data_IF_877745700743
#
_entry.id   IF_877745700743
#
_cell.length_a   1.000
_cell.length_b   1.000
_cell.length_c   1.000
_cell.angle_alpha   90.00
_cell.angle_beta   90.00
_cell.angle_gamma   90.00
#
_symmetry.space_group_name_H-M   'P 1'
#
loop_
_entity.id
_entity.type
_entity.pdbx_description
1 polymer ?
#
# COMPACT_ATOMS: atom_id res chain seq x y z
N UNK A 1 -2.10 -14.94 35.26
CA UNK A 1 -1.73 -13.50 34.79
C UNK A 1 -1.71 -13.35 33.72
N UNK A 2 -2.50 -13.14 32.82
CA UNK A 2 -2.45 -12.76 31.15
C UNK A 2 -1.85 -11.45 31.01
N UNK A 3 -0.56 -11.18 30.18
CA UNK A 3 -0.82 -9.83 30.25
C UNK A 3 -1.11 -9.63 28.57
N UNK A 4 -1.57 -7.88 29.24
CA UNK A 4 -2.11 -7.18 28.44
C UNK A 4 -1.12 -7.62 26.98
N UNK A 5 -1.67 -7.88 26.03
CA UNK A 5 -1.12 -7.51 24.32
C UNK A 5 -1.34 -6.40 24.02
N UNK A 6 0.44 -5.88 24.29
CA UNK A 6 0.75 -4.08 24.06
C UNK A 6 0.01 -3.91 22.64
N UNK A 7 -0.70 -3.36 22.60
CA UNK A 7 -1.45 -2.51 21.01
C UNK A 7 0.07 -1.77 20.65
N UNK A 8 0.65 -2.08 19.51
CA UNK A 8 2.00 -1.08 19.01
C UNK A 8 1.28 0.35 19.34
N UNK A 9 2.80 0.81 19.85
CA UNK A 9 3.04 1.81 20.18
C UNK A 9 2.88 3.25 18.64
N UNK A 10 2.79 4.38 18.90
CA UNK A 10 2.42 5.06 17.91
C UNK A 10 3.56 5.13 17.15
N UNK A 11 4.33 5.31 17.99
CA UNK A 11 5.79 5.14 16.99
C UNK A 11 6.90 3.97 16.45
N UNK A 12 6.17 2.71 17.03
CA UNK A 12 6.66 1.68 16.41
C UNK A 12 5.02 1.27 15.39
N UNK A 13 4.05 1.90 14.93
CA UNK A 13 3.29 1.70 14.13
C UNK A 13 3.87 2.54 12.92
N UNK A 14 4.39 4.10 13.08
CA UNK A 14 4.87 4.61 12.40
C UNK A 14 5.69 4.14 11.50
N UNK A 15 6.78 3.28 12.18
CA UNK A 15 7.94 3.37 11.86
C UNK A 15 7.86 1.93 11.25
N UNK A 16 7.09 1.07 11.35
CA UNK A 16 6.49 -0.21 10.23
C UNK A 16 5.83 0.00 8.94
N UNK A 17 4.82 1.26 9.17
CA UNK A 17 4.76 1.92 7.87
C UNK A 17 5.88 2.37 6.84
N UNK A 18 6.22 3.18 7.23
CA UNK A 18 7.54 3.21 6.82
C UNK A 18 8.49 2.49 5.93
N UNK A 19 8.47 1.51 6.69
CA UNK A 19 9.33 0.39 6.36
C UNK A 19 8.41 -0.72 5.61
N UNK A 20 6.97 -0.73 5.26
CA UNK A 20 6.63 -1.33 4.40
C UNK A 20 6.80 -0.84 3.23
N UNK A 21 6.46 0.90 3.05
CA UNK A 21 6.03 1.94 1.83
C UNK A 21 7.66 2.05 1.09
N UNK A 22 8.92 1.46 1.63
CA UNK A 22 10.13 1.19 1.20
C UNK A 22 10.10 0.03 0.20
N UNK A 23 9.40 -1.27 1.32
CA UNK A 23 9.52 -2.52 0.17
C UNK A 23 8.37 -2.09 -0.95
N UNK A 24 7.31 -1.64 -0.86
CA UNK A 24 6.65 -1.24 -1.74
C UNK A 24 6.68 -0.38 -3.20
N UNK A 25 7.75 0.57 -2.54
CA UNK A 25 8.18 1.39 -3.67
C UNK A 25 8.98 0.66 -4.58
N UNK A 26 10.08 -0.36 -3.68
CA UNK A 26 11.11 -1.37 -4.57
C UNK A 26 10.32 -2.17 -5.18
N UNK A 27 9.27 -3.00 -5.04
CA UNK A 27 7.94 -3.86 -5.75
C UNK A 27 7.75 -2.68 -7.06
N UNK A 28 7.78 -2.02 -6.65
CA UNK A 28 6.95 -1.47 -7.47
C UNK A 28 7.77 -0.93 -9.04
N UNK A 29 9.15 -0.44 -8.40
CA UNK A 29 10.26 0.01 -9.36
C UNK A 29 10.27 -1.60 -10.32
N UNK A 30 10.60 -2.36 -9.75
CA UNK A 30 10.49 -3.64 -10.42
C UNK A 30 9.29 -4.16 -11.04
N UNK A 31 7.95 -3.82 -11.15
CA UNK A 31 6.92 -4.08 -11.52
C UNK A 31 7.11 -3.31 -12.96
N UNK A 32 7.06 -1.81 -12.62
CA UNK A 32 7.43 -1.25 -14.21
C UNK A 32 8.43 -1.41 -15.09
N UNK A 33 9.71 -2.10 -14.34
CA UNK A 33 11.19 -2.08 -15.22
C UNK A 33 10.53 -3.77 -15.70
N UNK A 34 9.86 -4.52 -15.29
CA UNK A 34 9.71 -5.57 -15.95
C UNK A 34 8.37 -5.65 -17.26
N UNK A 35 7.29 -4.92 -17.23
CA UNK A 35 6.38 -4.36 -17.79
C UNK A 35 6.42 -3.81 -18.80
N UNK A 36 7.93 -2.52 -18.80
CA UNK A 36 8.47 -2.19 -20.10
C UNK A 36 9.37 -3.15 -20.87
N UNK A 37 9.42 -4.10 -20.18
CA UNK A 37 10.59 -5.39 -20.98
C UNK A 37 9.62 -6.22 -21.98
N UNK A 38 8.30 -6.35 -20.89
CA UNK A 38 7.50 -7.34 -21.20
C UNK A 38 7.03 -7.04 -23.03
N UNK A 39 6.57 -5.49 -23.09
CA UNK A 39 6.51 -5.08 -24.25
C UNK A 39 6.95 -5.85 -25.22
N UNK A 40 8.39 -6.39 -25.33
CA UNK A 40 8.89 -7.50 -26.46
C UNK A 40 8.32 -8.54 -26.52
N UNK A 41 7.65 -9.08 -25.84
CA UNK A 41 7.04 -10.69 -26.07
C UNK A 41 8.10 -12.03 -25.12
N UNK A 42 9.25 -11.25 -24.43
CA UNK A 42 8.99 -12.50 -24.01
C UNK A 42 8.74 -13.51 -22.97
N UNK A 43 8.53 -14.25 -23.19
CA UNK A 43 7.58 -15.38 -22.22
C UNK A 43 7.94 -15.23 -20.69
N UNK A 44 9.61 -15.33 -20.61
CA UNK A 44 10.56 -15.64 -19.74
C UNK A 44 9.48 -13.83 -18.85
N UNK A 45 9.77 -12.87 -18.97
CA UNK A 45 9.85 -11.65 -18.57
C UNK A 45 8.84 -11.61 -18.43
N UNK A 46 7.15 -12.03 -18.94
CA UNK A 46 5.85 -12.07 -18.87
C UNK A 46 5.58 -12.67 -17.37
N UNK A 47 6.44 -14.19 -17.67
CA UNK A 47 5.90 -15.05 -16.42
C UNK A 47 6.62 -14.23 -15.15
N UNK A 48 7.46 -13.70 -15.27
CA UNK A 48 8.66 -12.74 -13.97
C UNK A 48 7.28 -11.24 -13.30
N UNK A 49 6.72 -11.00 -14.83
CA UNK A 49 5.69 -9.73 -14.21
C UNK A 49 4.77 -10.60 -13.27
N UNK A 50 4.63 -11.80 -13.84
CA UNK A 50 3.27 -12.09 -13.41
C UNK A 50 3.59 -12.78 -11.68
N UNK A 51 4.65 -12.97 -11.98
CA UNK A 51 5.32 -13.27 -10.04
C UNK A 51 5.07 -12.22 -8.72
N UNK A 52 6.38 -11.21 -9.73
CA UNK A 52 6.07 -9.80 -9.08
C UNK A 52 5.10 -9.21 -8.74
N UNK A 53 3.86 -9.13 -9.56
CA UNK A 53 2.60 -8.77 -9.36
C UNK A 53 1.94 -9.65 -8.33
N UNK A 54 2.31 -10.24 -8.00
CA UNK A 54 1.63 -11.53 -6.98
C UNK A 54 2.40 -11.03 -5.75
N UNK A 55 3.41 -10.92 -5.71
CA UNK A 55 4.44 -10.32 -4.74
C UNK A 55 4.05 -8.86 -4.11
N UNK A 56 3.84 -8.09 -5.32
CA UNK A 56 3.14 -6.58 -4.70
C UNK A 56 1.56 -6.89 -3.93
N UNK A 57 0.59 -7.56 -5.07
CA UNK A 57 -0.49 -8.18 -4.27
C UNK A 57 -0.47 -8.01 -2.66
N UNK A 58 0.18 -9.21 -2.49
CA UNK A 58 0.45 -10.01 -1.01
C UNK A 58 0.95 -8.72 -0.56
N UNK A 59 1.69 -7.66 -0.60
CA UNK A 59 2.45 -6.94 0.32
C UNK A 59 1.41 -5.80 0.29
N UNK A 60 0.65 -5.66 -0.64
CA UNK A 60 0.32 -3.91 -0.49
C UNK A 60 -1.08 -4.53 0.04
N UNK A 61 -2.12 -5.52 -0.20
CA UNK A 61 -2.88 -6.19 0.44
C UNK A 61 -3.08 -5.88 2.17
N UNK A 62 -1.74 -6.31 2.65
CA UNK A 62 -1.41 -6.97 3.82
C UNK A 62 -1.28 -4.97 4.42
N UNK A 63 -0.31 -4.31 3.61
CA UNK A 63 -0.54 -3.01 4.34
C UNK A 63 -1.35 -2.15 4.42
N UNK A 64 -2.26 -2.18 3.07
CA UNK A 64 -3.54 -1.09 3.19
C UNK A 64 -4.62 -2.00 4.39
N UNK A 65 -4.33 -3.63 4.61
CA UNK A 65 -5.38 -3.73 5.84
C UNK A 65 -4.56 -3.09 7.38
N UNK A 66 -3.40 -2.99 7.29
CA UNK A 66 -2.65 -2.60 8.76
C UNK A 66 -2.82 -0.97 8.42
N UNK A 67 -2.96 -0.52 7.95
CA UNK A 67 -3.44 0.95 8.13
C UNK A 67 -4.37 1.41 8.53
N UNK A 68 -5.88 0.46 7.68
CA UNK A 68 -7.24 0.78 7.59
C UNK A 68 -7.22 0.46 9.16
N UNK A 69 -6.74 -0.63 10.12
CA UNK A 69 -6.57 -0.33 12.03
C UNK A 69 -5.91 0.60 12.21
N UNK A 70 -4.63 0.82 11.54
CA UNK A 70 -3.86 1.45 12.47
C UNK A 70 -3.79 3.20 12.56
N UNK A 71 -3.79 3.33 11.45
CA UNK A 71 -3.57 4.98 10.74
C UNK A 71 -4.43 5.78 11.66
N UNK A 72 -6.33 5.39 11.66
CA UNK A 72 -6.96 6.18 11.85
C UNK A 72 -6.76 6.72 13.44
N UNK A 73 -6.12 5.63 14.50
CA UNK A 73 -6.20 5.71 15.70
C UNK A 73 -4.77 6.99 16.38
N UNK A 74 -3.70 7.13 15.01
CA UNK A 74 -3.11 7.74 15.29
C UNK A 74 -3.82 9.26 15.36
N UNK A 75 -4.35 9.80 14.95
CA UNK A 75 -4.95 11.13 14.96
C UNK A 75 -6.13 11.88 14.67
N UNK A 76 -7.13 10.22 15.18
CA UNK A 76 -8.70 10.82 15.79
C UNK A 76 -8.91 9.89 17.07
N UNK A 77 -10.04 9.80 17.03
CA UNK A 77 -11.14 8.79 18.91
C UNK A 77 -12.14 9.16 18.54
N UNK A 78 -12.79 7.44 18.74
CA UNK A 78 -14.12 7.39 18.88
C UNK A 78 -14.46 7.11 17.31
N UNK A 79 -15.58 7.76 17.12
CA UNK A 79 -16.17 7.73 16.05
C UNK A 79 -15.27 8.29 14.98
N UNK A 80 -15.08 9.53 15.05
CA UNK A 80 -14.01 10.32 14.16
C UNK A 80 -12.59 9.23 13.79
N UNK A 81 -12.13 8.47 14.13
CA UNK A 81 -11.79 7.35 13.79
C UNK A 81 -12.02 6.16 12.77
N UNK A 82 -13.10 6.12 13.67
CA UNK A 82 -14.37 4.92 12.40
C UNK A 82 -14.51 5.82 11.14
N UNK A 83 -14.92 6.99 11.18
CA UNK A 83 -15.38 7.63 9.70
C UNK A 83 -14.17 8.00 8.92
N UNK A 84 -12.92 8.25 9.54
CA UNK A 84 -11.28 8.14 8.99
C UNK A 84 -10.78 6.55 8.33
N UNK A 85 -11.69 6.25 8.89
CA UNK A 85 -11.11 4.41 8.50
C UNK A 85 -12.30 3.66 7.63
N UNK A 86 -13.46 4.34 7.56
CA UNK A 86 -14.14 4.09 6.20
C UNK A 86 -13.29 5.30 5.29
N UNK A 87 -13.14 6.24 5.09
CA UNK A 87 -12.30 6.68 3.99
C UNK A 87 -11.61 6.19 3.71
N UNK A 88 -10.47 6.24 3.98
CA UNK A 88 -9.49 5.19 3.87
C UNK A 88 -9.58 3.63 2.93
N UNK A 89 -10.19 2.73 3.63
CA UNK A 89 -10.96 1.67 2.92
C UNK A 89 -11.36 2.11 1.70
N UNK A 90 -11.72 2.97 1.64
CA UNK A 90 -12.99 3.10 -0.05
C UNK A 90 -11.52 3.91 -0.84
N UNK A 91 -10.65 4.40 -0.44
CA UNK A 91 -9.69 4.32 -1.03
C UNK A 91 -9.10 3.16 -1.72
N UNK A 92 -8.44 2.69 -0.26
CA UNK A 92 -7.62 1.27 -0.58
C UNK A 92 -8.20 -0.05 -1.33
N UNK A 93 -9.53 0.26 -1.64
CA UNK A 93 -10.34 -0.55 -2.50
C UNK A 93 -9.95 -0.14 -3.80
N UNK A 94 -10.11 1.08 -4.31
CA UNK A 94 -9.84 1.46 -5.65
C UNK A 94 -8.81 0.78 -5.54
N UNK A 95 -7.77 1.06 -5.00
CA UNK A 95 -5.99 0.41 -5.24
C UNK A 95 -6.04 -1.16 -5.77
N UNK A 96 -6.90 -1.97 -4.65
CA UNK A 96 -7.04 -3.30 -5.08
C UNK A 96 -7.80 -3.59 -6.45
N UNK A 97 -8.71 -2.71 -6.69
CA UNK A 97 -9.16 -2.92 -7.69
C UNK A 97 -8.58 -3.11 -9.12
N UNK A 98 -7.61 -1.44 -8.95
CA UNK A 98 -6.71 -1.49 -10.00
C UNK A 98 -5.23 -2.50 -9.96
N UNK A 99 -4.95 -2.79 -8.95
CA UNK A 99 -4.33 -3.80 -8.98
C UNK A 99 -4.60 -5.50 -9.36
N UNK A 100 -5.86 -5.75 -9.26
CA UNK A 100 -6.58 -7.25 -9.70
C UNK A 100 -7.06 -6.74 -11.14
N UNK A 101 -7.54 -5.28 -11.44
CA UNK A 101 -7.33 -5.08 -13.39
C UNK A 101 -6.21 -5.75 -13.93
N UNK A 102 -4.95 -5.06 -13.45
CA UNK A 102 -3.94 -5.47 -13.78
C UNK A 102 -3.43 -6.79 -13.88
N UNK A 103 -3.46 -8.04 -12.99
CA UNK A 103 -3.35 -8.92 -13.09
C UNK A 103 -4.39 -9.72 -13.51
N UNK A 104 -5.29 -9.20 -14.70
CA UNK A 104 -6.59 -9.95 -15.51
C UNK A 104 -5.75 -9.58 -16.86
N UNK A 105 -5.36 -8.20 -16.92
CA UNK A 105 -4.82 -8.01 -18.17
C UNK A 105 -3.69 -8.23 -18.53
N UNK A 106 -2.64 -8.79 -17.71
CA UNK A 106 -1.51 -9.48 -18.13
C UNK A 106 -2.33 -11.22 -18.16
N UNK A 107 -3.23 -11.59 -17.52
CA UNK A 107 -3.53 -13.09 -18.04
C UNK A 107 -4.12 -13.05 -19.09
N UNK A 108 -5.10 -12.06 -19.98
CA UNK A 108 -5.60 -12.17 -21.19
C UNK A 108 -4.29 -11.58 -21.82
N UNK A 109 -4.34 -12.66 -22.96
CA UNK A 109 -3.19 -13.13 -24.27
C UNK A 109 -3.05 -11.82 -24.77
N UNK A 110 -3.15 -10.38 -24.55
CA UNK A 110 -2.82 -9.40 -24.85
C UNK A 110 -1.88 -8.34 -24.26
N UNK A 111 -1.11 -8.95 -23.50
CA UNK A 111 0.45 -7.81 -23.30
C UNK A 111 0.49 -7.12 -23.99
N UNK A 112 0.01 -5.73 -23.87
CA UNK A 112 -0.10 -4.65 -24.54
C UNK A 112 0.09 -3.43 -23.86
N UNK A 113 -0.36 -2.13 -24.97
CA UNK A 113 -0.38 -0.90 -24.23
C UNK A 113 -1.20 -0.77 -22.99
N UNK A 114 -2.05 -1.53 -23.11
CA UNK A 114 -3.48 -1.21 -21.96
C UNK A 114 -2.70 -1.84 -20.59
N UNK A 115 -1.96 -3.08 -20.27
CA UNK A 115 -1.21 -3.13 -19.03
C UNK A 115 -0.56 -2.45 -18.84
N UNK A 116 0.78 -1.80 -19.84
CA UNK A 116 1.59 -0.76 -19.30
C UNK A 116 0.94 0.39 -18.63
N UNK A 117 -0.17 0.95 -19.24
CA UNK A 117 -1.02 2.15 -19.00
C UNK A 117 -1.68 1.75 -17.22
N UNK A 118 -2.35 0.51 -17.37
CA UNK A 118 -3.22 0.14 -16.12
C UNK A 118 -1.38 0.14 -14.86
N UNK A 119 -0.49 -0.50 -15.12
CA UNK A 119 1.04 -0.69 -14.47
C UNK A 119 1.41 1.19 -13.92
N UNK A 120 1.19 1.71 -14.77
CA UNK A 120 1.58 2.91 -14.24
C UNK A 120 0.33 3.81 -13.67
N UNK A 121 -0.49 3.41 -13.76
CA UNK A 121 -2.33 4.30 -13.14
C UNK A 121 -1.97 3.51 -11.70
N UNK A 122 -1.80 2.45 -11.65
CA UNK A 122 -1.51 1.52 -9.85
C UNK A 122 -0.18 2.38 -9.37
N UNK A 123 0.73 2.06 -9.98
CA UNK A 123 1.98 2.61 -9.10
C UNK A 123 1.92 4.74 -8.85
N UNK A 124 1.39 5.07 -9.86
CA UNK A 124 0.85 6.47 -9.19
C UNK A 124 -0.15 6.60 -8.22
N UNK A 125 -0.97 6.11 -8.07
CA UNK A 125 -2.39 5.59 -7.07
C UNK A 125 -1.19 5.21 -5.84
N UNK A 126 -0.66 4.09 -5.60
CA UNK A 126 -0.04 3.86 -4.10
C UNK A 126 1.08 4.88 -4.32
N UNK A 127 1.96 5.58 -5.04
CA UNK A 127 2.98 6.21 -4.44
C UNK A 127 2.05 7.56 -3.94
N UNK A 128 0.98 8.24 -4.77
CA UNK A 128 0.16 9.82 -4.02
C UNK A 128 -0.35 9.43 -3.04
N UNK A 129 -0.97 8.05 -2.66
CA UNK A 129 -0.63 7.53 -1.28
C UNK A 129 0.13 7.54 0.23
N UNK A 130 0.83 6.95 -0.49
CA UNK A 130 1.85 7.22 0.34
C UNK A 130 2.95 8.12 0.66
N UNK A 131 2.56 9.22 0.03
CA UNK A 131 3.14 10.50 -0.11
C UNK A 131 1.97 11.37 1.26
N UNK A 132 1.23 11.12 0.72
CA UNK A 132 0.27 11.75 1.31
C UNK A 132 0.26 11.33 3.16
N UNK A 133 0.03 9.63 3.22
CA UNK A 133 0.23 9.41 4.74
C UNK A 133 1.35 9.80 5.46
N UNK A 134 2.93 9.99 4.66
CA UNK A 134 4.17 10.08 5.04
C UNK A 134 4.11 11.83 5.55
N UNK A 135 3.46 12.63 4.21
CA UNK A 135 3.44 14.21 5.16
C UNK A 135 2.11 14.24 6.02
N UNK A 136 1.13 13.98 6.08
CA UNK A 136 0.22 14.09 6.97
C UNK A 136 -0.02 13.33 8.19
N UNK A 137 0.17 12.19 8.05
CA UNK A 137 -0.68 11.41 9.14
C UNK A 137 1.25 10.61 10.01
N UNK A 138 1.98 10.54 9.31
CA UNK A 138 3.50 9.86 9.48
C UNK A 138 4.46 11.07 10.27
N UNK A 139 4.34 12.25 10.04
CA UNK A 139 5.43 12.88 9.97
C UNK A 139 5.24 13.75 11.62
N UNK A 140 3.93 13.90 11.64
CA UNK A 140 3.36 14.55 13.31
C UNK A 140 4.04 14.16 14.36
N UNK A 141 4.74 14.99 14.95
CA UNK A 141 5.10 14.49 16.49
C UNK A 141 4.15 14.08 17.67
N UNK A 142 4.32 13.38 18.25
CA UNK A 142 3.38 12.69 19.70
C UNK A 142 3.08 14.20 20.35
N UNK A 143 1.68 14.93 20.30
CA UNK A 143 1.85 15.88 21.85
C UNK A 143 2.44 14.96 22.49
N UNK A 144 3.16 15.95 23.66
CA UNK A 144 4.16 15.49 24.79
C UNK A 144 2.96 15.17 25.98
N UNK A 145 3.18 13.76 26.40
CA UNK A 145 1.92 13.35 27.62
C UNK A 145 2.11 14.86 28.60
N UNK A 146 1.09 15.71 28.79
CA UNK A 146 0.89 16.48 29.65
C UNK A 146 1.19 15.62 31.35
N UNK A 147 1.71 16.13 31.92
CA UNK A 147 2.00 15.39 32.79
C UNK A 147 0.52 15.26 33.66
N UNK A 148 0.61 14.03 34.30
CA UNK A 148 -0.72 14.20 34.93
C UNK A 148 -0.38 14.70 36.52
N UNK A 149 -1.43 15.49 36.51
CA UNK A 149 -1.34 16.44 38.05
C UNK A 149 -1.55 15.36 39.32
#
# INVERSE_FOLDING_TARGET
MMEPSSKATPDEIRKRIRSEHYRIAEQLARVEALTDEASRGDPATIIALRQQLQTLGTTLHDHLHYEEYSLPSLTQHGKAADEAAEMMRREHQAQRELLDGVIHDLDETAVGEKLVVGVRELARAIRDDMEHEERELLSKPQPAEEPRK
#
